data_IF_376103382141
#
_entry.id   IF_376103382141
#
_cell.length_a   1.000
_cell.length_b   1.000
_cell.length_c   1.000
_cell.angle_alpha   90.00
_cell.angle_beta   90.00
_cell.angle_gamma   90.00
#
_symmetry.space_group_name_H-M   'P 1'
#
loop_
_entity.id
_entity.type
_entity.pdbx_description
1 polymer ?
#
# COMPACT_ATOMS: atom_id res chain seq x y z
N UNK A 1 11.19 -8.12 30.64
CA UNK A 1 11.12 -6.53 30.72
C UNK A 1 12.00 -6.24 28.90
N UNK A 2 11.39 -7.05 27.97
CA UNK A 2 12.26 -6.70 26.79
C UNK A 2 11.55 -6.58 25.76
N UNK A 3 9.95 -6.42 25.80
CA UNK A 3 9.39 -6.33 24.78
C UNK A 3 8.87 -4.94 24.14
N UNK A 4 9.24 -3.75 24.95
CA UNK A 4 9.07 -2.43 25.15
C UNK A 4 10.44 -2.33 23.43
N UNK A 5 11.66 -2.04 23.61
CA UNK A 5 12.76 -1.91 22.46
C UNK A 5 12.16 -2.21 21.49
N UNK A 6 12.10 -3.77 21.04
CA UNK A 6 11.86 -3.86 19.64
C UNK A 6 10.53 -3.89 18.88
N UNK A 7 9.47 -3.59 19.79
CA UNK A 7 8.23 -2.81 19.20
C UNK A 7 8.31 -1.50 18.93
N UNK A 8 9.24 -0.46 19.15
CA UNK A 8 9.54 0.40 18.37
C UNK A 8 9.95 0.60 17.80
N UNK A 9 11.35 -0.06 18.02
CA UNK A 9 12.49 -0.49 16.34
C UNK A 9 11.07 -0.49 15.22
N UNK A 10 10.67 -1.74 15.47
CA UNK A 10 9.72 -2.17 13.94
C UNK A 10 8.47 -1.09 14.01
N UNK A 11 8.16 -0.56 14.64
CA UNK A 11 6.81 0.46 14.73
C UNK A 11 7.62 1.54 14.03
N UNK A 12 8.87 2.28 13.98
CA UNK A 12 9.53 2.54 13.30
C UNK A 12 9.91 2.53 11.22
N UNK A 13 10.61 1.64 11.18
CA UNK A 13 10.61 0.70 10.14
C UNK A 13 9.52 0.77 9.25
N UNK A 14 8.18 0.38 9.78
CA UNK A 14 7.35 0.33 9.57
C UNK A 14 6.33 1.61 8.43
N UNK A 15 6.81 2.28 9.55
CA UNK A 15 6.44 4.01 9.14
C UNK A 15 7.22 4.20 7.95
N UNK A 16 8.85 4.23 8.04
CA UNK A 16 9.59 4.15 6.94
C UNK A 16 9.16 3.88 5.56
N UNK A 17 8.94 2.45 6.03
CA UNK A 17 8.61 1.60 4.58
C UNK A 17 6.52 2.31 4.21
N UNK A 18 5.71 3.03 4.97
CA UNK A 18 4.38 3.98 4.56
C UNK A 18 4.92 4.76 4.17
N UNK A 19 5.83 5.34 4.21
CA UNK A 19 6.28 6.84 3.77
C UNK A 19 6.75 6.99 2.44
N UNK A 20 7.51 5.94 2.14
CA UNK A 20 9.03 5.50 0.95
C UNK A 20 7.33 4.61 -0.01
N UNK A 21 6.40 4.21 0.38
CA UNK A 21 4.97 3.69 -0.44
C UNK A 21 4.18 4.94 -0.93
N UNK A 22 3.98 5.65 -0.15
CA UNK A 22 3.11 6.90 -0.60
C UNK A 22 4.07 7.68 -0.98
N UNK A 23 5.63 8.05 -1.41
CA UNK A 23 6.36 8.68 -2.11
C UNK A 23 6.31 8.54 -3.18
N UNK A 24 6.63 6.64 -3.35
CA UNK A 24 6.59 5.76 -5.34
C UNK A 24 4.97 6.34 -5.59
N UNK A 25 4.22 5.99 -5.03
CA UNK A 25 2.71 6.66 -5.35
C UNK A 25 2.50 8.03 -6.38
N UNK A 26 3.29 8.99 -5.34
CA UNK A 26 3.08 9.83 -5.87
C UNK A 26 4.10 10.62 -6.70
N UNK A 27 5.36 9.96 -7.03
CA UNK A 27 6.31 10.05 -8.01
C UNK A 27 5.70 9.42 -9.45
N UNK A 28 4.78 7.96 -9.40
CA UNK A 28 4.44 7.68 -10.65
C UNK A 28 2.90 8.52 -10.85
N UNK A 29 2.41 9.02 -10.08
CA UNK A 29 0.85 9.51 -10.39
C UNK A 29 1.47 11.02 -10.83
N UNK A 30 2.38 11.75 -10.78
CA UNK A 30 2.84 12.91 -11.24
C UNK A 30 2.88 12.64 -12.55
N UNK A 31 4.10 11.31 -13.08
CA UNK A 31 4.56 11.11 -13.80
C UNK A 31 3.24 10.87 -15.23
N UNK A 32 2.63 9.94 -14.87
CA UNK A 32 0.98 9.48 -15.73
C UNK A 32 0.09 10.87 -15.61
N UNK A 33 -0.26 11.51 -14.98
CA UNK A 33 -0.71 12.56 -14.98
C UNK A 33 -0.26 14.13 -16.13
N UNK A 34 1.12 13.81 -16.00
CA UNK A 34 1.94 15.43 -17.16
C UNK A 34 1.67 14.73 -18.39
N UNK A 35 1.96 13.29 -18.66
CA UNK A 35 1.65 12.61 -19.52
C UNK A 35 0.50 12.93 -20.31
N UNK A 36 -0.70 12.36 -18.98
CA UNK A 36 -2.00 12.54 -19.99
C UNK A 36 -2.10 14.37 -20.42
N UNK A 37 -1.46 15.13 -19.82
CA UNK A 37 -1.97 16.76 -19.77
C UNK A 37 -1.08 16.76 -21.30
N UNK A 38 -0.15 15.99 -22.12
CA UNK A 38 1.22 16.03 -22.96
C UNK A 38 2.25 16.75 -22.25
N UNK A 39 2.49 17.41 -20.79
CA UNK A 39 3.47 18.16 -20.36
C UNK A 39 4.47 17.37 -20.37
N UNK A 40 5.79 18.16 -20.76
CA UNK A 40 7.13 17.64 -20.41
C UNK A 40 7.17 17.38 -19.36
N UNK A 41 7.96 15.93 -19.17
CA UNK A 41 8.01 15.46 -17.48
C UNK A 41 9.55 15.58 -17.31
N UNK A 42 10.13 15.57 -16.44
CA UNK A 42 11.67 16.38 -16.19
C UNK A 42 12.17 14.91 -14.84
N UNK A 43 11.03 14.41 -14.97
CA UNK A 43 11.33 12.85 -13.69
C UNK A 43 12.15 12.16 -14.41
N UNK A 44 13.53 11.91 -13.36
CA UNK A 44 14.79 10.90 -14.11
C UNK A 44 14.14 10.11 -14.25
N UNK A 45 14.15 8.96 -15.26
CA UNK A 45 13.62 7.44 -15.85
C UNK A 45 14.26 6.83 -15.39
N UNK A 46 15.34 6.72 -14.56
CA UNK A 46 15.96 6.04 -12.78
C UNK A 46 15.10 6.10 -11.70
N UNK A 47 15.00 7.06 -11.49
CA UNK A 47 14.13 7.72 -10.20
C UNK A 47 12.61 7.19 -10.47
N UNK A 48 11.90 7.45 -11.58
CA UNK A 48 10.21 6.71 -12.13
C UNK A 48 10.67 4.72 -11.84
N UNK A 49 11.49 4.38 -12.44
CA UNK A 49 11.40 3.26 -12.19
C UNK A 49 11.99 2.80 -11.12
N UNK A 50 12.89 3.17 -10.25
CA UNK A 50 13.33 2.57 -8.60
C UNK A 50 11.44 2.99 -8.18
N UNK A 51 10.63 3.75 -8.17
CA UNK A 51 9.57 3.84 -7.65
C UNK A 51 8.59 3.18 -7.83
N UNK A 52 8.49 2.96 -8.92
CA UNK A 52 7.61 0.86 -9.89
C UNK A 52 8.17 0.28 -9.59
N UNK A 53 9.37 -0.13 -8.83
CA UNK A 53 9.84 -1.38 -8.45
C UNK A 53 9.69 -1.81 -6.77
N UNK A 54 9.97 -0.28 -5.96
CA UNK A 54 9.29 -0.85 -5.10
C UNK A 54 8.20 -0.40 -4.71
N UNK A 55 7.36 0.16 -5.21
CA UNK A 55 5.67 -0.10 -5.09
C UNK A 55 5.14 -1.67 -5.68
N UNK A 56 5.84 -2.06 -7.10
CA UNK A 56 5.65 -3.43 -7.18
C UNK A 56 6.46 -4.37 -6.20
N UNK A 57 7.38 -4.60 -5.28
CA UNK A 57 7.69 -5.19 -4.11
C UNK A 57 6.88 -5.08 -3.10
N UNK A 58 6.38 -4.17 -2.71
CA UNK A 58 5.61 -3.69 -1.78
C UNK A 58 4.32 -4.91 -2.28
N UNK A 59 3.55 -4.25 -3.47
CA UNK A 59 2.36 -5.13 -3.10
C UNK A 59 2.40 -6.22 -3.56
N UNK A 60 3.38 -7.00 -3.94
CA UNK A 60 3.84 -8.40 -4.28
C UNK A 60 3.92 -9.12 -2.63
N UNK A 61 4.60 -8.30 -1.40
CA UNK A 61 4.73 -8.38 -0.07
C UNK A 61 3.30 -8.53 0.25
N UNK A 62 2.48 -7.63 0.28
CA UNK A 62 1.52 -7.29 0.93
C UNK A 62 0.41 -8.58 -0.15
N UNK A 63 -0.11 -8.75 -0.95
CA UNK A 63 -0.60 -9.96 -1.40
C UNK A 63 -0.40 -11.22 -0.82
N UNK A 64 0.70 -11.53 -0.64
CA UNK A 64 1.46 -12.83 -0.14
C UNK A 64 0.79 -12.99 1.29
N UNK A 65 1.28 -11.60 2.15
CA UNK A 65 0.62 -11.70 3.10
C UNK A 65 -0.62 -12.29 2.92
N UNK A 66 -1.74 -11.48 2.43
CA UNK A 66 -3.36 -11.54 2.16
C UNK A 66 -3.74 -13.19 2.19
N UNK A 67 -2.95 -13.65 0.84
CA UNK A 67 -2.85 -14.68 0.63
C UNK A 67 -2.72 -16.36 1.28
N UNK A 68 -1.31 -15.59 2.76
CA UNK A 68 -1.28 -17.14 3.65
C UNK A 68 -2.15 -16.41 4.74
N UNK A 69 -3.17 -15.10 4.88
CA UNK A 69 -3.71 -15.27 5.78
C UNK A 69 -5.24 -15.57 5.69
N UNK A 70 -5.91 -16.05 3.73
CA UNK A 70 -6.95 -16.25 3.52
C UNK A 70 -6.98 -17.90 4.11
N UNK A 71 -6.40 -18.74 5.35
CA UNK A 71 -6.79 -19.71 5.58
C UNK A 71 -7.38 -19.33 6.53
N UNK A 72 -7.17 -18.43 7.41
CA UNK A 72 -7.49 -18.58 8.62
C UNK A 72 -7.40 -17.00 9.12
N UNK A 73 -8.49 -16.06 10.08
CA UNK A 73 -8.16 -14.96 10.54
C UNK A 73 -7.02 -14.80 11.87
N UNK A 74 -7.31 -16.03 12.81
CA UNK A 74 -6.07 -16.45 13.81
C UNK A 74 -4.40 -16.55 13.62
N UNK A 75 -4.75 -17.00 12.14
CA UNK A 75 -3.09 -17.16 11.70
C UNK A 75 -1.95 -16.15 11.10
N UNK A 76 -2.57 -14.82 11.59
CA UNK A 76 -1.70 -13.26 10.82
C UNK A 76 -1.01 -13.36 11.55
N UNK A 77 -1.02 -13.91 13.12
CA UNK A 77 -0.21 -13.90 14.22
C UNK A 77 1.06 -14.35 14.53
N UNK A 78 1.85 -15.02 13.27
CA UNK A 78 3.31 -15.53 13.33
C UNK A 78 3.93 -15.30 12.62
N UNK A 79 4.75 -14.25 12.89
CA UNK A 79 5.83 -13.50 12.55
C UNK A 79 6.50 -12.71 11.96
N UNK A 80 5.35 -12.06 10.86
CA UNK A 80 5.29 -11.01 10.16
C UNK A 80 5.49 -9.47 10.44
N UNK A 81 5.37 -8.01 10.32
CA UNK A 81 5.57 -6.97 10.34
C UNK A 81 3.82 -6.88 10.49
N UNK A 82 3.99 -6.09 12.07
CA UNK A 82 2.10 -6.39 12.95
C UNK A 82 1.55 -5.52 11.59
N UNK A 83 2.01 -4.21 11.91
CA UNK A 83 1.43 -3.13 10.44
C UNK A 83 1.22 -3.65 9.42
N UNK A 84 1.80 -4.16 8.42
CA UNK A 84 1.56 -5.12 7.08
C UNK A 84 0.66 -6.50 7.43
N UNK A 85 0.27 -6.81 8.17
CA UNK A 85 -0.28 -7.96 8.98
C UNK A 85 -1.58 -6.96 9.47
N UNK A 86 -1.74 -5.68 10.19
CA UNK A 86 -3.01 -5.36 9.88
C UNK A 86 -4.01 -4.28 8.97
N UNK A 87 -3.07 -3.85 7.93
CA UNK A 87 -3.39 -3.10 6.50
C UNK A 87 -3.78 -4.65 5.78
N UNK A 88 -3.05 -5.48 5.92
CA UNK A 88 -3.69 -6.84 5.14
C UNK A 88 -5.18 -7.45 5.31
N UNK A 89 -5.74 -7.33 7.02
CA UNK A 89 -6.75 -7.33 6.88
C UNK A 89 -7.75 -6.70 6.55
N UNK A 90 -7.68 -5.43 6.54
CA UNK A 90 -8.71 -4.50 5.99
C UNK A 90 -8.98 -4.94 4.49
N UNK A 91 -8.00 -5.59 3.62
CA UNK A 91 -7.94 -6.55 2.66
C UNK A 91 -9.09 -7.89 2.82
N UNK A 92 -8.80 -8.64 3.51
CA UNK A 92 -9.87 -9.72 4.89
C UNK A 92 -10.59 -9.75 4.23
N UNK A 93 -11.69 -8.42 4.67
CA UNK A 93 -13.00 -7.87 5.81
C UNK A 93 -13.67 -8.45 4.16
N UNK A 94 -14.63 -9.92 4.30
CA UNK A 94 -15.54 -10.37 3.76
C UNK A 94 -16.70 -9.45 3.00
N UNK A 95 -17.41 -9.94 2.53
CA UNK A 95 -18.84 -9.84 2.10
C UNK A 95 -19.65 -9.79 3.16
N UNK A 96 -20.62 -9.00 3.70
CA UNK A 96 -21.24 -9.17 4.61
C UNK A 96 -21.12 -7.78 5.78
N UNK A 97 -20.47 -6.51 6.18
CA UNK A 97 -20.19 -5.86 6.93
C UNK A 97 -20.15 -4.59 6.62
N UNK A 98 -21.82 -4.04 6.80
CA UNK A 98 -21.80 -2.85 6.04
C UNK A 98 -20.86 -1.55 6.87
N UNK A 99 -19.82 -1.52 6.97
CA UNK A 99 -18.96 -0.29 7.19
C UNK A 99 -18.62 0.26 5.85
N UNK A 100 -19.21 1.55 6.18
CA UNK A 100 -19.05 2.47 4.72
C UNK A 100 -17.22 2.97 4.23
N UNK A 101 -16.53 1.97 4.46
CA UNK A 101 -15.15 1.67 4.61
C UNK A 101 -14.66 0.81 3.01
N UNK A 102 -14.92 1.74 1.85
CA UNK A 102 -13.84 1.58 0.78
C UNK A 102 -13.01 -0.33 0.45
N UNK A 103 -13.85 -1.20 -0.07
CA UNK A 103 -13.64 -2.49 0.00
C UNK A 103 -12.73 -3.08 -1.32
N UNK A 104 -11.69 -2.58 -1.14
CA UNK A 104 -10.14 -2.74 -1.70
C UNK A 104 -9.86 -4.38 -1.47
N UNK A 105 -10.44 -4.93 -2.92
CA UNK A 105 -9.95 -6.50 -3.16
C UNK A 105 -8.32 -6.82 -3.62
N UNK A 106 -8.13 -8.35 -3.01
CA UNK A 106 -7.08 -8.60 -3.89
C UNK A 106 -6.97 -8.40 -5.25
N UNK A 107 -7.97 -8.36 -5.80
CA UNK A 107 -7.83 -8.34 -7.25
C UNK A 107 -7.53 -6.82 -7.95
N UNK A 108 -7.93 -5.79 -7.19
CA UNK A 108 -7.59 -4.48 -7.13
C UNK A 108 -5.60 -4.34 -7.10
N UNK A 109 -5.17 -5.16 -6.18
CA UNK A 109 -3.71 -5.04 -5.94
C UNK A 109 -3.31 -5.91 -7.60
N UNK A 110 -3.45 -6.83 -7.57
CA UNK A 110 -3.04 -7.37 -9.04
C UNK A 110 -3.33 -6.89 -10.16
N UNK A 111 -4.36 -5.56 -10.16
CA UNK A 111 -4.71 -5.33 -11.12
C UNK A 111 -3.61 -4.28 -11.34
N UNK A 112 -3.56 -3.31 -9.89
CA UNK A 112 -2.40 -1.97 -10.15
C UNK A 112 -1.12 -2.77 -10.09
N UNK A 113 -0.42 -3.65 -9.67
CA UNK A 113 0.65 -4.64 -10.02
C UNK A 113 0.76 -4.81 -11.51
N UNK A 114 -0.17 -5.23 -12.19
CA UNK A 114 -0.33 -5.19 -14.29
C UNK A 114 -0.08 -3.79 -14.41
N UNK A 115 -0.75 -2.34 -14.17
CA UNK A 115 -0.61 -1.44 -14.42
C UNK A 115 0.90 -0.77 -14.67
N UNK A 116 1.68 -1.04 -13.35
CA UNK A 116 2.89 -0.74 -12.69
C UNK A 116 4.37 -1.30 -13.79
N UNK A 117 3.77 -2.89 -14.24
CA UNK A 117 4.61 -3.33 -15.20
C UNK A 117 4.49 -3.33 -16.44
N UNK A 118 3.65 -2.49 -17.24
CA UNK A 118 3.12 -2.50 -17.97
C UNK A 118 3.81 -1.06 -18.79
N UNK A 119 4.47 -0.15 -17.48
CA UNK A 119 5.15 0.83 -17.66
C UNK A 119 4.66 2.06 -18.59
N UNK A 120 5.28 2.60 -19.68
CA UNK A 120 4.62 3.19 -20.72
C UNK A 120 3.59 3.06 -21.49
N UNK A 121 3.73 1.89 -21.68
CA UNK A 121 2.38 1.69 -22.39
C UNK A 121 0.98 1.42 -21.21
N UNK A 122 1.26 1.82 -20.16
CA UNK A 122 -0.27 1.75 -19.11
C UNK A 122 -1.16 2.32 -19.41
N UNK A 123 -2.40 2.26 -19.59
CA UNK A 123 -3.50 3.04 -19.56
C UNK A 123 -2.97 4.21 -18.20
N UNK A 124 -2.48 5.10 -18.68
CA UNK A 124 -2.42 6.32 -17.94
C UNK A 124 -3.20 6.82 -16.82
N UNK A 125 -4.65 6.96 -17.37
CA UNK A 125 -5.72 7.05 -16.46
C UNK A 125 -6.50 6.06 -15.42
N UNK A 126 -6.16 4.88 -15.84
CA UNK A 126 -6.69 3.35 -15.01
C UNK A 126 -5.28 3.97 -13.45
N UNK A 127 -4.21 3.75 -14.43
CA UNK A 127 -2.92 3.87 -13.37
C UNK A 127 -3.28 5.14 -12.33
N UNK A 128 -3.63 6.44 -12.89
CA UNK A 128 -4.02 7.42 -11.93
C UNK A 128 -5.25 6.76 -11.11
N UNK A 129 -6.30 6.54 -11.05
CA UNK A 129 -7.86 5.84 -10.53
C UNK A 129 -7.00 4.91 -9.55
N UNK A 130 -6.39 3.90 -9.55
CA UNK A 130 -5.76 2.91 -9.08
C UNK A 130 -4.72 3.19 -7.98
N UNK A 131 -4.09 4.37 -8.38
CA UNK A 131 -2.62 4.40 -7.47
C UNK A 131 -3.54 5.31 -6.18
N UNK A 132 -4.66 6.44 -6.78
CA UNK A 132 -5.20 7.72 -5.68
C UNK A 132 -6.06 6.69 -4.77
N UNK A 133 -6.96 5.07 -5.49
CA UNK A 133 -7.72 4.75 -4.31
C UNK A 133 -6.98 3.80 -3.50
N UNK A 134 -5.22 3.18 -4.03
CA UNK A 134 -4.70 2.82 -2.99
C UNK A 134 -4.21 3.60 -1.73
N UNK A 135 -3.81 4.84 -2.47
CA UNK A 135 -3.65 5.95 -1.66
C UNK A 135 -4.16 5.85 -0.22
N UNK A 136 -5.11 6.11 -0.74
CA UNK A 136 -6.65 6.50 0.40
C UNK A 136 -6.82 4.95 1.63
N UNK A 137 -6.29 3.97 0.59
CA UNK A 137 -6.64 2.77 1.95
C UNK A 137 -5.23 3.03 2.71
N UNK A 138 -3.92 3.06 2.04
CA UNK A 138 -3.21 3.37 3.47
C UNK A 138 -2.89 4.95 3.58
N UNK A 139 -3.44 5.95 3.70
CA UNK A 139 -3.83 6.80 4.30
C UNK A 139 -4.52 6.86 5.62
N UNK A 140 -5.78 5.76 5.24
CA UNK A 140 -7.12 5.26 5.68
C UNK A 140 -6.46 4.62 7.50
N UNK A 141 -5.42 3.53 6.63
CA UNK A 141 -4.99 2.83 7.70
C UNK A 141 -3.73 3.31 8.70
N UNK A 142 -2.95 4.02 7.88
CA UNK A 142 -2.01 5.35 8.76
C UNK A 142 -2.81 6.10 9.81
N UNK A 143 -4.19 6.77 9.14
CA UNK A 143 -4.87 7.10 10.47
C UNK A 143 -5.95 6.45 11.40
N UNK A 144 -5.98 5.59 10.97
CA UNK A 144 -6.62 4.17 12.00
C UNK A 144 -5.28 3.93 13.29
N UNK A 145 -3.91 3.57 12.91
CA UNK A 145 -2.94 3.35 13.28
C UNK A 145 -2.44 4.46 14.61
N UNK A 146 -2.55 6.09 14.22
CA UNK A 146 -2.54 7.28 14.81
C UNK A 146 -3.91 7.25 15.65
N UNK A 147 -5.08 7.12 15.37
CA UNK A 147 -6.41 7.21 16.52
C UNK A 147 -5.75 6.13 17.70
N UNK A 148 -4.90 4.88 17.48
CA UNK A 148 -4.89 4.15 18.46
C UNK A 148 -4.02 4.71 19.85
N UNK A 149 -2.90 5.12 18.75
CA UNK A 149 -1.74 5.90 19.86
C UNK A 149 -2.20 7.17 20.67
N UNK A 150 -3.32 7.81 20.01
CA UNK A 150 -3.54 9.06 20.70
C UNK A 150 -4.80 8.80 21.64
N UNK A 151 -5.51 7.52 21.88
CA UNK A 151 -6.71 7.48 22.58
C UNK A 151 -6.12 6.55 23.63
N UNK A 152 -4.97 5.55 23.82
CA UNK A 152 -4.26 5.41 24.43
C UNK A 152 -3.36 6.30 25.68
N UNK A 153 -3.70 7.29 25.42
CA UNK A 153 -3.16 8.78 26.56
C UNK A 153 -4.31 9.18 27.65
#
# INVERSE_FOLDING_TARGET
>A
MENAGKNDWLASQSLERSLDVISAINRISIHAKLRLAGIADTTSPDELNSARRSLTAFLGTLSEVIEKAGGTQDKIAFGADPRLGSLARMFLVLPGQPTGAVSYRLEDLKDLKALLDAGDSADDEALVRSLTYFRSVLEQHAQADAAVVFNEV
#
